data_IF_430029133246
#
_entry.id   IF_430029133246
#
_cell.length_a   1.000
_cell.length_b   1.000
_cell.length_c   1.000
_cell.angle_alpha   90.00
_cell.angle_beta   90.00
_cell.angle_gamma   90.00
#
_symmetry.space_group_name_H-M   'P 1'
#
loop_
_entity.id
_entity.type
_entity.pdbx_description
1 polymer ?
#
# COMPACT_ATOMS: atom_id res chain seq x y z
N UNK A 1 4.88 0.11 9.68
CA UNK A 1 3.49 0.45 9.19
C UNK A 1 2.38 -0.15 10.37
N UNK A 2 1.50 0.59 10.72
CA UNK A 2 0.86 0.61 12.10
C UNK A 2 -0.36 -0.12 11.97
N UNK A 3 -1.02 -1.04 13.58
CA UNK A 3 -1.49 -1.69 13.43
C UNK A 3 -1.93 -2.83 12.58
N UNK A 4 -3.01 -3.43 12.67
CA UNK A 4 -3.79 -4.24 12.29
C UNK A 4 -5.27 -4.05 12.16
N UNK A 5 -6.33 -3.71 11.02
CA UNK A 5 -7.51 -3.18 11.44
C UNK A 5 -8.30 -3.69 10.53
N UNK A 6 -9.48 -3.93 10.49
CA UNK A 6 -10.61 -4.65 9.98
C UNK A 6 -11.06 -3.70 8.47
N UNK A 7 -10.51 -4.47 7.52
CA UNK A 7 -10.71 -3.87 6.11
C UNK A 7 -12.37 -3.87 5.79
N UNK A 8 -12.88 -2.52 6.57
CA UNK A 8 -14.56 -1.80 6.49
C UNK A 8 -14.63 -0.37 6.41
N UNK A 9 -15.63 -0.07 6.11
CA UNK A 9 -15.71 1.55 5.95
C UNK A 9 -15.91 2.04 7.47
N UNK A 10 -16.17 1.43 8.85
CA UNK A 10 -16.53 2.31 9.94
C UNK A 10 -15.01 2.01 10.48
N UNK A 11 -14.54 0.80 9.70
CA UNK A 11 -12.61 0.89 10.45
C UNK A 11 -11.77 1.78 9.64
N UNK A 12 -11.75 1.97 8.43
CA UNK A 12 -11.46 2.67 7.69
C UNK A 12 -11.94 4.45 8.17
N UNK A 13 -13.09 5.08 8.58
CA UNK A 13 -13.05 6.17 8.47
C UNK A 13 -13.08 6.37 9.81
N UNK A 14 -13.20 5.88 11.00
CA UNK A 14 -12.80 6.28 12.08
C UNK A 14 -10.94 6.23 11.98
N UNK A 15 -10.28 4.85 11.67
CA UNK A 15 -8.87 4.97 11.47
C UNK A 15 -7.57 5.94 11.09
N UNK A 16 -8.38 5.93 9.46
CA UNK A 16 -8.12 7.33 8.60
C UNK A 16 -8.45 8.59 8.50
N UNK A 17 -7.58 9.58 9.56
CA UNK A 17 -8.22 10.65 9.65
C UNK A 17 -7.62 11.97 9.14
N UNK A 18 -6.58 12.25 8.26
CA UNK A 18 -6.33 12.42 7.81
C UNK A 18 -6.49 12.61 6.12
N UNK A 19 -6.73 13.40 5.15
CA UNK A 19 -6.32 13.34 4.15
C UNK A 19 -5.57 13.55 3.72
N UNK A 20 -4.72 12.42 2.93
CA UNK A 20 -2.95 12.90 2.67
C UNK A 20 -2.37 11.60 1.68
N UNK A 21 -1.32 11.81 1.56
CA UNK A 21 -0.75 10.79 0.52
C UNK A 21 -0.46 9.43 1.73
N UNK A 22 0.08 8.29 1.27
CA UNK A 22 0.27 6.75 2.28
C UNK A 22 0.38 5.33 1.75
N UNK A 23 1.19 4.73 2.26
CA UNK A 23 0.96 3.21 2.36
C UNK A 23 0.28 2.89 2.97
N UNK A 24 -0.49 1.53 2.28
CA UNK A 24 -0.88 0.44 2.75
C UNK A 24 -0.57 -0.86 2.41
N UNK A 25 -1.02 -2.24 3.28
CA UNK A 25 -0.87 -3.10 2.88
C UNK A 25 -1.84 -3.79 3.09
N UNK A 26 -2.36 -5.24 2.82
CA UNK A 26 -3.96 -5.76 2.80
C UNK A 26 -3.40 -7.13 2.91
N UNK A 27 -3.98 -8.14 3.33
CA UNK A 27 -3.85 -9.27 3.96
C UNK A 27 -5.50 -9.97 4.99
N UNK A 28 -4.87 -10.52 5.67
CA UNK A 28 -5.63 -11.65 7.00
C UNK A 28 -4.74 -11.81 8.06
N UNK A 29 -4.76 -11.59 9.16
CA UNK A 29 -4.19 -12.52 10.10
C UNK A 29 -4.56 -14.13 10.55
N UNK A 30 -3.66 -15.39 10.51
CA UNK A 30 -3.78 -16.10 11.40
C UNK A 30 -3.03 -15.97 12.36
N UNK A 31 -3.58 -16.90 13.01
CA UNK A 31 -2.58 -17.48 14.20
C UNK A 31 -1.28 -16.52 15.02
N UNK A 32 -2.25 -15.32 15.07
CA UNK A 32 -1.64 -13.58 15.72
C UNK A 32 -0.71 -13.32 14.78
N UNK A 33 -0.20 -13.84 13.35
CA UNK A 33 0.08 -13.35 12.36
C UNK A 33 -0.22 -12.51 11.30
N UNK A 34 -0.12 -11.63 10.60
CA UNK A 34 -0.43 -10.98 10.07
C UNK A 34 0.03 -11.19 8.22
N UNK A 35 -0.41 -11.82 7.45
CA UNK A 35 -0.01 -12.61 6.72
C UNK A 35 -0.01 -11.22 5.32
N UNK A 36 0.81 -10.30 4.97
CA UNK A 36 0.31 -9.82 3.09
C UNK A 36 -0.10 -10.32 2.76
N UNK A 37 -0.87 -9.88 1.46
CA UNK A 37 -1.10 -10.29 0.66
C UNK A 37 -1.00 -9.11 -0.67
N UNK A 38 -1.21 -7.86 -0.61
CA UNK A 38 -1.26 -6.71 -1.40
C UNK A 38 -0.60 -5.61 -0.50
N UNK A 39 0.09 -4.89 -1.61
CA UNK A 39 1.22 -3.63 -1.14
C UNK A 39 0.33 -2.41 -2.22
N UNK A 40 0.04 -1.51 -1.15
CA UNK A 40 -0.44 -0.07 -2.34
C UNK A 40 -0.03 0.91 -1.75
N UNK A 41 -0.15 1.72 -2.76
CA UNK A 41 -0.21 3.26 -2.29
C UNK A 41 -1.08 4.61 -2.79
N UNK A 42 -1.53 5.54 -2.26
CA UNK A 42 -2.61 6.73 -2.39
C UNK A 42 -1.14 7.81 -2.44
N UNK A 43 -1.42 8.70 -3.62
CA UNK A 43 -0.85 9.94 -3.56
C UNK A 43 -1.31 11.21 -2.82
N UNK A 44 -2.22 11.28 -2.90
CA UNK A 44 -3.41 12.22 -2.10
C UNK A 44 -4.34 12.03 -1.56
N UNK A 45 -5.10 10.44 -1.47
CA UNK A 45 -6.07 10.07 -0.02
C UNK A 45 -6.16 8.80 -0.02
N UNK A 46 -5.38 8.79 0.90
CA UNK A 46 -5.15 7.04 1.60
C UNK A 46 -6.72 6.49 1.78
N UNK A 47 -7.32 7.37 2.56
CA UNK A 47 -8.80 6.82 2.88
C UNK A 47 -9.67 6.48 1.69
N UNK A 48 -9.94 7.08 0.81
CA UNK A 48 -10.44 6.93 -0.62
C UNK A 48 -10.43 5.72 -1.06
N UNK A 49 -8.99 5.49 -1.08
CA UNK A 49 -8.07 3.88 -1.63
C UNK A 49 -8.22 3.39 -1.03
N UNK A 50 -8.22 3.29 0.16
CA UNK A 50 -8.73 1.89 1.18
C UNK A 50 -9.77 1.82 0.84
N UNK A 51 -10.86 2.48 1.05
CA UNK A 51 -12.39 2.04 0.69
C UNK A 51 -12.76 1.25 -0.80
N UNK A 52 -11.87 1.99 -1.74
CA UNK A 52 -12.01 1.22 -3.47
C UNK A 52 -11.68 0.06 -2.84
N UNK A 53 -11.15 -0.88 -2.23
CA UNK A 53 -10.98 -2.21 -2.45
C UNK A 53 -11.74 -2.98 -1.63
N UNK A 54 -12.81 -2.08 -0.63
CA UNK A 54 -13.91 -3.38 0.36
C UNK A 54 -14.65 -3.85 -0.73
N UNK A 55 -14.93 -3.87 -2.18
CA UNK A 55 -16.12 -4.29 -2.70
C UNK A 55 -15.27 -5.56 -3.78
N UNK A 56 -14.32 -5.27 -3.51
CA UNK A 56 -13.73 -6.36 -4.13
C UNK A 56 -13.59 -7.79 -3.09
N UNK A 57 -13.72 -7.66 -1.94
CA UNK A 57 -13.89 -8.71 -0.77
C UNK A 57 -12.82 -10.11 -0.51
N UNK A 58 -12.07 -9.35 -1.27
CA UNK A 58 -10.57 -10.12 -1.38
C UNK A 58 -9.85 -9.83 0.25
N UNK A 59 -9.59 -9.05 0.76
CA UNK A 59 -9.22 -9.00 1.70
C UNK A 59 -9.99 -8.39 2.90
N UNK A 60 -9.58 -9.17 4.42
CA UNK A 60 -10.25 -8.90 5.56
C UNK A 60 -9.71 -7.94 6.41
N UNK A 61 -8.22 -7.66 6.31
CA UNK A 61 -7.60 -6.44 7.08
C UNK A 61 -6.73 -5.61 6.39
N UNK A 62 -6.05 -4.38 7.14
CA UNK A 62 -4.98 -3.74 6.30
C UNK A 62 -4.33 -3.06 7.81
N UNK A 63 -3.09 -2.36 6.93
CA UNK A 63 -2.22 -1.62 7.93
C UNK A 63 -1.74 -0.84 7.02
N UNK A 64 -1.26 0.39 7.22
CA UNK A 64 -1.11 1.98 6.84
C UNK A 64 -0.07 2.54 7.31
N UNK A 65 -0.07 3.52 6.84
CA UNK A 65 1.27 4.74 7.25
C UNK A 65 0.69 5.89 6.55
N UNK A 66 0.64 7.11 6.94
CA UNK A 66 1.01 8.57 6.19
C UNK A 66 2.35 8.47 5.78
N UNK A 67 2.08 9.16 4.32
CA UNK A 67 3.55 9.93 3.84
C UNK A 67 3.80 11.05 4.21
N UNK A 68 5.17 11.67 4.17
CA UNK A 68 5.44 13.37 3.92
C UNK A 68 4.96 13.67 2.48
N UNK A 69 5.20 12.71 1.23
CA UNK A 69 4.80 13.09 0.15
C UNK A 69 5.05 11.98 -0.83
N UNK A 70 4.10 12.30 -2.07
CA UNK A 70 3.41 11.21 -2.87
C UNK A 70 4.72 10.56 -3.49
N UNK A 71 6.34 11.16 -3.25
CA UNK A 71 7.46 10.66 -3.94
C UNK A 71 7.78 9.72 -2.61
N UNK A 72 7.50 10.01 -1.72
CA UNK A 72 7.73 9.40 0.02
C UNK A 72 7.11 8.01 -0.01
N UNK A 73 5.54 8.25 -0.65
CA UNK A 73 4.84 7.30 -0.97
C UNK A 73 5.12 6.06 -1.68
N UNK A 74 5.76 6.31 -2.69
CA UNK A 74 5.77 5.66 -4.11
C UNK A 74 6.95 4.38 -3.74
N UNK A 75 8.80 5.60 -2.99
CA UNK A 75 9.45 4.98 -2.64
C UNK A 75 9.52 3.93 -1.59
N UNK A 76 8.42 4.40 -0.84
CA UNK A 76 8.21 3.19 0.31
C UNK A 76 7.64 1.97 -0.29
N UNK A 77 6.38 2.11 -1.08
CA UNK A 77 5.67 1.04 -1.72
C UNK A 77 6.42 0.56 -2.11
N UNK A 78 7.27 0.48 -3.11
CA UNK A 78 8.45 -0.33 -3.88
C UNK A 78 9.38 -1.10 -2.84
N UNK A 79 9.72 -0.37 -1.54
CA UNK A 79 10.28 -1.27 -0.38
C UNK A 79 9.21 -2.01 0.03
N UNK A 80 8.11 -2.09 0.83
CA UNK A 80 7.56 -2.81 0.63
C UNK A 80 7.11 -3.94 0.27
N UNK A 81 7.06 -3.83 -1.38
CA UNK A 81 6.82 -4.52 -2.10
C UNK A 81 7.89 -5.54 -2.32
N UNK A 82 8.78 -5.33 -2.46
CA UNK A 82 10.55 -5.77 -2.66
C UNK A 82 10.49 -6.69 -1.33
N UNK A 83 10.51 -6.43 0.40
CA UNK A 83 10.55 -6.85 1.52
C UNK A 83 9.42 -7.96 1.73
N UNK A 84 8.03 -8.23 0.41
CA UNK A 84 7.09 -9.11 1.04
C UNK A 84 7.34 -9.93 -0.14
N UNK A 85 8.49 -10.26 -0.74
CA UNK A 85 8.81 -11.06 -2.41
C UNK A 85 7.93 -10.59 -3.40
N UNK A 86 7.74 -9.80 -3.86
CA UNK A 86 7.22 -8.88 -5.03
C UNK A 86 6.08 -9.74 -5.65
N UNK A 87 5.86 -9.92 -7.15
CA UNK A 87 5.16 -10.73 -8.03
C UNK A 87 4.95 -11.95 -7.20
N UNK A 88 6.14 -12.61 -6.83
CA UNK A 88 5.98 -14.36 -6.54
C UNK A 88 5.20 -14.40 -5.13
N UNK A 89 4.99 -13.42 -4.75
CA UNK A 89 4.76 -13.44 -2.93
C UNK A 89 3.33 -13.10 -2.50
N UNK A 90 3.30 -11.54 -3.31
CA UNK A 90 2.03 -11.09 -3.09
C UNK A 90 0.78 -10.63 -4.71
N UNK A 91 -0.58 -10.40 -4.17
CA UNK A 91 -1.28 -10.57 -5.03
C UNK A 91 -0.96 -9.67 -6.31
N UNK A 92 0.23 -8.64 -6.02
CA UNK A 92 0.29 -7.58 -6.85
C UNK A 92 0.86 -7.54 -8.23
N UNK A 93 -0.25 -7.57 -9.52
CA UNK A 93 0.43 -8.29 -10.78
C UNK A 93 1.59 -7.68 -11.24
N UNK A 94 2.14 -6.46 -10.76
CA UNK A 94 3.24 -5.64 -11.13
C UNK A 94 3.63 -4.97 -10.14
N UNK A 95 5.17 -4.76 -10.15
CA UNK A 95 5.77 -3.67 -9.45
C UNK A 95 5.14 -2.19 -9.45
N UNK A 96 5.22 -1.77 -8.71
CA UNK A 96 4.80 -0.58 -8.03
C UNK A 96 5.43 0.73 -9.22
N UNK A 97 4.35 1.52 -10.13
CA UNK A 97 4.66 2.20 -10.98
C UNK A 97 4.58 3.86 -10.14
N UNK A 98 5.76 4.66 -11.14
CA UNK A 98 5.74 5.78 -10.81
C UNK A 98 4.59 6.91 -11.54
N UNK A 99 3.91 8.08 -10.67
CA UNK A 99 3.21 8.84 -11.23
C UNK A 99 3.89 9.43 -12.84
N UNK A 100 2.65 9.62 -13.64
CA UNK A 100 3.35 10.25 -15.05
C UNK A 100 3.97 11.12 -15.18
N UNK A 101 3.52 12.24 -14.29
CA UNK A 101 4.59 13.58 -14.25
C UNK A 101 6.07 13.72 -13.54
N UNK A 102 6.32 12.15 -13.08
CA UNK A 102 7.36 12.07 -12.04
C UNK A 102 8.47 11.19 -12.68
N UNK A 103 8.99 11.69 -13.61
CA UNK A 103 10.01 10.47 -14.39
C UNK A 103 11.32 10.50 -14.48
N UNK A 104 11.12 10.96 -13.31
CA UNK A 104 12.94 11.44 -12.30
C UNK A 104 12.78 10.53 -10.88
N UNK A 105 11.86 9.42 -11.05
CA UNK A 105 11.12 9.08 -9.40
C UNK A 105 11.97 7.92 -9.76
N UNK A 106 13.08 6.93 -9.10
CA UNK A 106 13.33 5.99 -9.26
C UNK A 106 12.82 4.71 -8.19
N UNK A 107 12.84 3.77 -8.13
CA UNK A 107 12.72 2.53 -7.27
C UNK A 107 14.40 1.98 -6.15
N UNK A 108 13.66 2.77 -5.17
CA UNK A 108 14.95 2.94 -4.45
C UNK A 108 15.41 0.84 -4.33
N UNK A 109 15.14 0.22 -5.07
CA UNK A 109 14.91 -1.11 -4.53
C UNK A 109 16.03 -2.11 -5.86
N UNK A 110 15.73 -1.41 -7.24
CA UNK A 110 15.98 -1.91 -8.23
C UNK A 110 16.03 -1.21 -9.09
N UNK A 111 16.56 -1.54 -10.35
CA UNK A 111 16.81 -0.88 -11.68
C UNK A 111 15.58 -0.45 -12.94
N UNK A 112 14.30 -1.07 -12.21
CA UNK A 112 13.32 -1.32 -13.33
C UNK A 112 12.94 0.45 -14.38
N UNK A 113 13.31 1.13 -14.02
CA UNK A 113 12.96 2.12 -14.44
C UNK A 113 14.14 3.05 -15.32
N UNK A 114 15.37 2.76 -15.13
CA UNK A 114 16.61 2.64 -15.58
C UNK A 114 16.48 2.06 -17.00
N UNK A 115 16.94 3.03 -17.87
CA UNK A 115 16.89 2.46 -20.01
C UNK A 115 18.16 2.36 -20.07
#
# INVERSE_FOLDING_TARGET
>A
MNGSYKLDSDTINKTITKTSAGNYVLGYTKDKTFYVKYVGRSDSDLKARLLSHISSGRYKEFKYSYATSPKAAFEKECQNFHDFGGIEKLDNDMHPDRPSNSKDWECPICDIFDK
#
